data_IF_392565838300
#
_entry.id   IF_392565838300
#
_cell.length_a   1.000
_cell.length_b   1.000
_cell.length_c   1.000
_cell.angle_alpha   90.00
_cell.angle_beta   90.00
_cell.angle_gamma   90.00
#
_symmetry.space_group_name_H-M   'P 1'
#
loop_
_entity.id
_entity.type
_entity.pdbx_description
1 polymer ?
#
# COMPACT_ATOMS: atom_id res chain seq x y z
N UNK A 1 -37.88 -11.95 6.06
CA UNK A 1 -37.68 -10.72 6.10
C UNK A 1 -36.41 -10.38 6.24
N UNK A 2 -36.06 -9.70 5.44
CA UNK A 2 -34.57 -9.02 6.19
C UNK A 2 -34.51 -8.39 6.95
N UNK A 3 -34.18 -8.26 8.43
CA UNK A 3 -34.32 -7.50 9.38
C UNK A 3 -32.78 -6.74 9.31
N UNK A 4 -33.04 -5.17 9.32
CA UNK A 4 -32.08 -4.03 9.08
C UNK A 4 -32.26 -3.52 10.22
N UNK A 5 -31.00 -3.36 11.16
CA UNK A 5 -30.68 -2.94 12.37
C UNK A 5 -29.88 -1.38 12.14
N UNK A 6 -30.68 -0.32 11.64
CA UNK A 6 -30.00 0.74 11.61
C UNK A 6 -30.01 1.62 12.97
N UNK A 7 -28.34 1.82 13.15
CA UNK A 7 -28.09 2.68 14.21
C UNK A 7 -28.34 4.05 14.12
N UNK A 8 -29.08 4.95 13.65
CA UNK A 8 -29.49 5.89 13.44
C UNK A 8 -28.24 6.96 13.61
N UNK A 9 -27.16 6.79 13.34
CA UNK A 9 -25.98 7.25 13.56
C UNK A 9 -25.11 7.39 14.84
N UNK A 10 -25.64 6.44 15.51
CA UNK A 10 -25.43 6.50 16.99
C UNK A 10 -24.22 5.09 17.09
N UNK A 11 -23.39 4.84 18.21
CA UNK A 11 -22.02 4.11 18.14
C UNK A 11 -22.46 2.68 19.43
N UNK A 12 -22.52 1.89 18.63
CA UNK A 12 -22.79 0.78 19.19
C UNK A 12 -21.44 0.16 20.45
N UNK A 13 -21.54 0.05 21.74
CA UNK A 13 -20.24 -0.57 21.83
C UNK A 13 -20.06 -1.74 22.85
N UNK A 14 -19.46 -2.75 22.03
CA UNK A 14 -19.49 -3.84 22.63
C UNK A 14 -19.13 -4.48 24.01
N UNK A 15 -19.00 -5.28 25.00
CA UNK A 15 -19.08 -5.71 26.54
C UNK A 15 -17.25 -6.35 25.97
N UNK A 16 -16.44 -6.32 26.39
CA UNK A 16 -15.02 -6.61 26.44
C UNK A 16 -14.94 -7.82 25.93
N UNK A 17 -14.69 -8.89 25.37
CA UNK A 17 -14.40 -10.35 24.77
C UNK A 17 -15.96 -10.81 24.19
N UNK A 18 -16.90 -10.54 24.21
CA UNK A 18 -18.19 -10.61 23.81
C UNK A 18 -18.06 -11.03 22.25
N UNK A 19 -18.83 -11.44 21.61
CA UNK A 19 -19.15 -12.18 20.21
C UNK A 19 -19.79 -11.41 19.50
N UNK A 20 -19.97 -10.67 18.50
CA UNK A 20 -20.97 -10.02 17.75
C UNK A 20 -21.44 -10.94 16.97
N UNK A 21 -22.57 -11.68 16.90
CA UNK A 21 -22.97 -12.76 15.87
C UNK A 21 -23.80 -12.15 14.95
N UNK A 22 -24.08 -12.29 14.01
CA UNK A 22 -25.36 -11.95 12.60
C UNK A 22 -25.43 -13.00 12.04
N UNK A 23 -27.02 -13.32 12.09
CA UNK A 23 -27.02 -14.70 11.81
C UNK A 23 -28.92 -14.03 10.76
N UNK A 24 -29.00 -14.73 9.67
CA UNK A 24 -30.26 -15.31 8.80
C UNK A 24 -30.36 -13.88 8.33
N UNK A 25 -29.59 -13.57 7.62
CA UNK A 25 -29.73 -12.22 6.42
C UNK A 25 -30.01 -10.53 7.42
N UNK A 26 -29.25 -11.01 8.70
CA UNK A 26 -29.50 -9.28 9.29
C UNK A 26 -28.52 -8.29 9.15
N UNK A 27 -29.18 -7.10 8.58
CA UNK A 27 -27.94 -6.46 8.36
C UNK A 27 -27.79 -5.12 9.10
N UNK A 28 -27.01 -4.98 9.89
CA UNK A 28 -26.68 -3.18 10.48
C UNK A 28 -25.84 -2.35 9.80
N UNK A 29 -26.48 -1.45 9.95
CA UNK A 29 -25.80 0.38 9.19
C UNK A 29 -26.12 1.49 10.13
N UNK A 30 -25.81 2.35 9.14
CA UNK A 30 -25.74 3.51 9.45
C UNK A 30 -25.42 4.14 10.81
N UNK A 31 -24.89 4.02 11.59
CA UNK A 31 -23.79 4.16 12.76
C UNK A 31 -22.25 3.63 12.66
N UNK A 32 -21.87 3.17 14.30
CA UNK A 32 -20.40 2.60 14.65
C UNK A 32 -20.42 1.24 15.02
N UNK A 33 -19.48 0.61 15.09
CA UNK A 33 -19.71 -0.25 16.15
C UNK A 33 -18.53 -0.54 16.40
N UNK A 34 -18.25 -0.59 17.87
CA UNK A 34 -16.90 -0.67 18.73
C UNK A 34 -16.88 -2.05 19.35
N UNK A 35 -15.46 -2.60 19.01
CA UNK A 35 -14.42 -3.78 19.40
C UNK A 35 -13.81 -2.98 20.56
N UNK A 36 -14.12 -4.28 21.49
CA UNK A 36 -12.99 -4.31 22.65
C UNK A 36 -12.23 -5.44 22.85
N UNK A 37 -12.11 -6.02 21.89
CA UNK A 37 -10.99 -7.84 21.80
C UNK A 37 -11.88 -8.64 21.26
N UNK A 38 -13.32 -8.25 20.64
CA UNK A 38 -14.34 -8.88 20.49
C UNK A 38 -14.51 -9.59 19.02
N UNK A 39 -14.95 -10.66 18.82
CA UNK A 39 -15.17 -11.37 17.29
C UNK A 39 -16.52 -11.55 16.46
N UNK A 40 -16.23 -10.81 15.37
CA UNK A 40 -17.56 -10.73 14.55
C UNK A 40 -17.76 -12.17 14.03
N UNK A 41 -18.94 -12.84 14.39
CA UNK A 41 -19.18 -13.91 13.67
C UNK A 41 -20.38 -13.71 12.71
N UNK A 42 -20.44 -14.42 11.27
CA UNK A 42 -21.49 -13.85 10.11
C UNK A 42 -21.68 -15.59 9.92
N UNK A 43 -22.70 -15.63 10.19
CA UNK A 43 -23.17 -17.21 10.12
C UNK A 43 -24.63 -17.77 9.11
N UNK A 44 -24.95 -18.39 7.89
CA UNK A 44 -25.81 -18.95 7.53
C UNK A 44 -26.75 -17.74 6.16
N UNK A 45 -25.63 -16.82 5.80
CA UNK A 45 -25.89 -15.63 5.28
C UNK A 45 -25.56 -15.90 3.67
N UNK A 46 -26.32 -15.52 2.72
CA UNK A 46 -26.25 -15.22 1.15
C UNK A 46 -25.65 -14.33 0.68
N UNK A 47 -26.22 -13.14 1.74
CA UNK A 47 -26.57 -11.66 1.53
C UNK A 47 -25.42 -10.94 2.61
N UNK A 48 -24.99 -9.95 1.92
CA UNK A 48 -24.22 -9.04 2.89
C UNK A 48 -24.96 -8.50 4.14
N UNK A 49 -23.95 -8.48 5.64
CA UNK A 49 -24.99 -8.34 6.56
C UNK A 49 -24.13 -6.85 7.30
N UNK A 50 -23.11 -6.29 7.01
CA UNK A 50 -22.78 -5.12 7.32
C UNK A 50 -23.28 -4.17 6.17
N UNK A 51 -24.01 -2.72 6.26
CA UNK A 51 -24.49 -1.79 5.38
C UNK A 51 -23.26 -0.50 5.15
N UNK A 52 -23.34 -0.20 3.81
CA UNK A 52 -21.85 0.88 3.35
C UNK A 52 -22.05 2.08 4.41
N UNK A 53 -23.15 2.46 5.22
CA UNK A 53 -22.80 3.39 6.37
C UNK A 53 -22.11 3.49 7.55
N UNK A 54 -22.06 1.90 7.57
CA UNK A 54 -21.43 1.14 8.84
C UNK A 54 -20.09 2.10 9.19
N UNK A 55 -19.69 2.19 9.89
CA UNK A 55 -17.56 2.38 10.41
C UNK A 55 -17.25 1.64 11.98
N UNK A 56 -16.58 0.93 11.21
CA UNK A 56 -15.79 -0.64 12.26
C UNK A 56 -14.44 0.07 13.02
N UNK A 57 -14.89 0.35 14.55
CA UNK A 57 -13.57 0.96 15.35
C UNK A 57 -13.36 -0.17 16.50
N UNK A 58 -12.33 0.06 16.97
CA UNK A 58 -12.00 -0.65 17.93
C UNK A 58 -10.58 -1.81 17.83
N UNK A 59 -10.72 -2.88 18.72
CA UNK A 59 -10.23 -3.75 18.64
C UNK A 59 -10.84 -5.24 18.20
N UNK A 60 -10.49 -6.08 17.24
CA UNK A 60 -11.29 -7.10 16.61
C UNK A 60 -10.42 -8.43 16.72
N UNK A 61 -10.82 -9.42 17.06
CA UNK A 61 -9.80 -10.71 17.49
C UNK A 61 -10.19 -11.76 16.13
N UNK A 62 -10.89 -11.53 14.81
CA UNK A 62 -11.39 -12.33 13.97
C UNK A 62 -10.15 -12.81 13.52
N UNK A 63 -10.45 -14.37 13.17
CA UNK A 63 -9.43 -15.23 12.63
C UNK A 63 -9.48 -15.06 10.92
N UNK A 64 -10.37 -14.77 10.03
CA UNK A 64 -11.24 -14.89 9.23
C UNK A 64 -12.51 -13.84 8.90
N UNK A 65 -12.12 -13.20 7.82
CA UNK A 65 -13.17 -11.69 7.20
C UNK A 65 -13.30 -11.91 5.90
N UNK A 66 -14.29 -11.68 5.43
CA UNK A 66 -14.64 -11.78 3.72
C UNK A 66 -15.45 -10.45 3.68
N UNK A 67 -14.63 -10.01 2.25
CA UNK A 67 -14.88 -8.87 2.17
C UNK A 67 -16.71 -8.66 1.98
N UNK A 68 -17.50 -10.06 1.48
CA UNK A 68 -18.86 -10.39 0.80
C UNK A 68 -19.70 -10.33 2.08
N UNK A 69 -19.11 -9.82 3.56
CA UNK A 69 -20.22 -9.22 4.64
C UNK A 69 -20.83 -8.01 4.71
N UNK A 70 -19.80 -7.33 3.27
CA UNK A 70 -19.99 -5.98 3.45
C UNK A 70 -21.24 -5.50 2.29
N UNK A 71 -21.87 -4.75 2.58
CA UNK A 71 -22.82 -3.93 0.93
C UNK A 71 -21.78 -3.33 0.04
N UNK A 72 -21.75 -3.35 -0.92
CA UNK A 72 -21.10 -3.16 -2.27
C UNK A 72 -22.05 -2.79 -3.53
N UNK A 73 -21.34 -1.36 -3.84
CA UNK A 73 -21.70 -0.97 -5.52
C UNK A 73 -20.47 -1.29 -6.44
N UNK A 74 -20.90 -1.61 -7.00
CA UNK A 74 -19.86 -1.75 -8.14
C UNK A 74 -20.01 -0.29 -9.07
N UNK A 75 -20.60 0.40 -9.01
CA UNK A 75 -20.17 1.56 -9.71
C UNK A 75 -18.92 2.26 -9.82
N UNK A 76 -18.49 2.67 -10.51
CA UNK A 76 -17.31 3.43 -10.88
C UNK A 76 -17.28 4.71 -10.08
N UNK A 77 -18.66 5.17 -9.78
CA UNK A 77 -18.58 6.46 -9.13
C UNK A 77 -18.94 6.15 -7.79
N UNK A 78 -18.91 5.17 -7.21
CA UNK A 78 -19.14 4.46 -5.68
C UNK A 78 -17.54 4.47 -5.03
N UNK A 79 -17.34 5.56 -3.97
CA UNK A 79 -16.09 5.57 -3.65
C UNK A 79 -15.60 4.77 -2.15
N UNK A 80 -15.34 3.40 -2.39
CA UNK A 80 -15.23 2.68 -1.20
C UNK A 80 -14.20 2.31 -0.48
N UNK A 81 -13.75 3.73 -0.15
CA UNK A 81 -12.55 3.48 0.99
C UNK A 81 -13.07 3.35 2.38
N UNK A 82 -14.36 3.63 3.48
CA UNK A 82 -14.71 3.30 4.00
C UNK A 82 -15.19 1.91 4.22
N UNK A 83 -15.25 0.95 3.41
CA UNK A 83 -15.27 -0.54 3.39
C UNK A 83 -14.18 -1.10 3.21
N UNK A 84 -13.22 -0.38 2.71
CA UNK A 84 -11.69 -1.29 2.82
C UNK A 84 -11.33 -1.34 3.80
N UNK A 85 -11.32 0.03 4.59
CA UNK A 85 -11.18 0.77 5.78
C UNK A 85 -11.39 -0.53 6.65
N UNK A 86 -12.92 -0.67 6.74
CA UNK A 86 -13.69 -1.47 7.89
C UNK A 86 -13.48 -2.54 7.79
N UNK A 87 -13.26 -3.38 6.50
CA UNK A 87 -12.64 -4.84 6.74
C UNK A 87 -11.50 -5.32 6.99
N UNK A 88 -10.20 -4.20 6.69
CA UNK A 88 -9.20 -3.90 7.36
C UNK A 88 -9.00 -3.90 9.14
N UNK A 89 -10.34 -3.08 9.74
CA UNK A 89 -10.07 -2.57 11.27
C UNK A 89 -10.31 -3.90 12.21
N UNK A 90 -11.29 -4.89 11.14
CA UNK A 90 -11.73 -6.29 12.02
C UNK A 90 -10.32 -7.44 12.36
N UNK A 91 -9.52 -6.75 12.23
CA UNK A 91 -8.32 -7.27 12.59
C UNK A 91 -7.61 -5.82 13.73
N UNK A 92 -6.69 -6.64 14.67
CA UNK A 92 -6.40 -6.11 15.38
C UNK A 92 -4.56 -5.97 15.48
N UNK A 93 -4.32 -6.81 14.77
CA UNK A 93 -2.91 -6.88 14.30
C UNK A 93 -1.94 -7.36 15.37
N UNK A 94 -2.22 -7.85 16.66
CA UNK A 94 -1.71 -8.86 17.58
C UNK A 94 -2.01 -10.34 17.49
N UNK A 95 -2.98 -10.94 16.95
CA UNK A 95 -4.05 -12.15 16.26
C UNK A 95 -3.65 -12.42 15.07
N UNK A 96 -3.51 -13.51 14.43
CA UNK A 96 -3.57 -13.62 12.92
C UNK A 96 -4.46 -13.44 12.54
N UNK A 97 -5.00 -12.96 11.26
CA UNK A 97 -6.06 -13.10 11.06
C UNK A 97 -5.84 -13.09 9.49
N UNK A 98 -6.75 -14.03 8.41
CA UNK A 98 -6.78 -13.91 6.98
C UNK A 98 -7.97 -13.18 6.62
N UNK A 99 -7.74 -12.31 5.78
CA UNK A 99 -9.18 -11.13 4.91
C UNK A 99 -9.36 -11.39 3.43
N UNK A 100 -10.30 -12.28 3.56
CA UNK A 100 -10.53 -12.40 1.87
C UNK A 100 -11.27 -11.29 1.16
N UNK A 101 -10.08 -10.79 0.23
CA UNK A 101 -11.47 -9.81 -1.29
C UNK A 101 -11.31 -10.81 -2.29
N UNK A 102 -12.92 -11.29 -2.56
CA UNK A 102 -13.23 -11.99 -3.26
C UNK A 102 -13.89 -11.60 -4.70
N UNK A 103 -13.82 -12.78 -5.60
CA UNK A 103 -13.49 -12.20 -7.17
C UNK A 103 -14.92 -11.46 -7.28
N UNK A 104 -14.81 -10.79 -8.24
CA UNK A 104 -16.04 -10.17 -9.18
C UNK A 104 -16.24 -8.93 -8.42
N UNK A 105 -15.67 -8.52 -7.75
CA UNK A 105 -15.73 -6.90 -7.27
C UNK A 105 -14.28 -5.93 -7.81
N UNK A 106 -14.61 -4.63 -7.96
CA UNK A 106 -13.77 -4.02 -8.16
C UNK A 106 -14.14 -2.69 -6.90
N UNK A 107 -13.17 -2.78 -6.52
CA UNK A 107 -13.03 -1.41 -5.51
C UNK A 107 -12.90 -0.12 -5.70
N UNK A 108 -13.30 0.56 -6.26
CA UNK A 108 -12.97 2.31 -6.67
C UNK A 108 -13.01 2.99 -5.29
N UNK A 109 -11.63 3.62 -5.34
CA UNK A 109 -10.90 4.04 -3.89
C UNK A 109 -10.46 5.45 -4.38
N UNK A 110 -10.35 6.47 -3.63
CA UNK A 110 -9.36 7.42 -4.10
C UNK A 110 -8.78 8.17 -2.57
N UNK A 111 -7.63 8.98 -3.02
CA UNK A 111 -7.21 9.78 -2.01
C UNK A 111 -8.09 10.86 -1.72
N UNK A 112 -8.51 10.83 -0.16
CA UNK A 112 -9.31 11.69 0.30
C UNK A 112 -8.72 13.26 0.24
N UNK A 113 -7.57 13.67 0.28
CA UNK A 113 -7.20 14.66 0.49
C UNK A 113 -7.08 15.54 -0.84
N UNK A 114 -7.96 16.56 -0.80
CA UNK A 114 -7.81 17.50 -2.37
C UNK A 114 -7.15 19.05 -1.99
N UNK A 115 -6.64 19.37 -1.37
CA UNK A 115 -5.66 20.07 -1.10
C UNK A 115 -4.37 20.73 -1.91
N UNK A 116 -3.45 21.10 -1.26
CA UNK A 116 -2.42 21.86 -2.55
C UNK A 116 -1.86 20.00 -3.24
N UNK A 117 -2.11 20.15 -4.35
CA UNK A 117 -0.91 19.71 -5.14
C UNK A 117 0.69 19.46 -5.19
N UNK A 118 1.01 20.36 -4.97
CA UNK A 118 2.40 20.62 -4.74
C UNK A 118 3.04 20.67 -3.23
N UNK A 119 3.14 19.65 -2.80
CA UNK A 119 3.94 19.28 -1.16
C UNK A 119 5.28 19.60 -1.38
N UNK A 120 5.88 19.59 -2.60
CA UNK A 120 7.34 19.42 -2.49
C UNK A 120 7.96 20.99 -2.35
N UNK A 121 6.92 21.94 -2.08
CA UNK A 121 7.28 23.19 -2.08
C UNK A 121 6.80 23.82 -0.17
N UNK A 122 6.04 22.50 0.51
CA UNK A 122 6.04 22.38 1.76
C UNK A 122 7.18 21.74 2.86
N UNK A 123 8.05 20.83 1.78
CA UNK A 123 9.26 19.57 2.93
C UNK A 123 10.24 20.55 2.76
N UNK A 124 10.97 20.57 4.30
CA UNK A 124 12.33 21.03 4.19
C UNK A 124 13.11 20.87 3.21
N UNK A 125 14.44 21.96 3.27
CA UNK A 125 15.16 21.72 2.10
C UNK A 125 16.43 22.15 2.24
N UNK A 126 17.57 21.86 1.71
CA UNK A 126 18.41 22.89 1.90
C UNK A 126 19.04 23.40 0.35
N UNK A 127 19.94 24.28 0.38
CA UNK A 127 20.61 24.62 -0.90
C UNK A 127 22.08 24.20 -0.76
N UNK A 128 22.46 23.35 -2.29
CA UNK A 128 23.62 23.10 -2.94
C UNK A 128 23.70 24.00 -4.15
N UNK A 129 24.45 24.95 -3.54
CA UNK A 129 24.72 26.03 -4.87
C UNK A 129 23.65 26.52 -4.72
N UNK A 130 22.57 26.83 -5.57
CA UNK A 130 22.09 27.87 -6.01
C UNK A 130 20.38 26.95 -6.30
N UNK A 131 21.10 25.50 -6.39
CA UNK A 131 19.33 24.41 -6.50
C UNK A 131 19.31 23.92 -4.82
N UNK A 132 17.62 24.31 -5.00
CA UNK A 132 16.98 23.66 -3.66
C UNK A 132 17.45 21.99 -3.42
N UNK A 133 17.42 21.25 -2.37
CA UNK A 133 17.42 19.65 -2.34
C UNK A 133 16.48 19.98 -0.96
N UNK A 134 15.71 19.15 -1.72
CA UNK A 134 14.32 18.98 -0.89
C UNK A 134 14.15 17.73 -0.25
N UNK A 135 13.86 17.81 1.01
CA UNK A 135 14.13 16.71 2.01
C UNK A 135 12.61 15.62 1.95
N UNK A 136 12.28 15.15 0.74
CA UNK A 136 11.19 14.49 0.65
C UNK A 136 10.68 13.21 1.18
N UNK A 137 11.30 12.92 2.51
CA UNK A 137 10.87 11.96 3.57
C UNK A 137 10.93 12.52 4.24
N UNK A 138 10.69 13.72 4.67
CA UNK A 138 9.26 14.71 5.42
C UNK A 138 8.49 14.21 5.09
N UNK A 139 8.07 13.94 4.22
CA UNK A 139 6.31 12.86 3.66
C UNK A 139 5.89 11.53 4.02
N UNK A 140 6.81 11.25 4.96
CA UNK A 140 6.94 10.56 5.79
C UNK A 140 6.60 10.58 7.41
N UNK A 141 6.21 12.09 7.83
CA UNK A 141 6.43 12.22 8.82
C UNK A 141 4.66 12.44 9.33
N UNK A 142 3.60 12.23 10.39
CA UNK A 142 2.55 12.59 10.38
C UNK A 142 1.89 13.55 10.35
N UNK A 143 2.33 14.70 10.25
CA UNK A 143 1.75 15.67 9.62
C UNK A 143 1.46 15.70 7.98
N UNK A 144 2.07 14.73 7.51
CA UNK A 144 1.34 14.22 6.19
C UNK A 144 0.59 12.76 5.91
N UNK A 145 -0.05 12.65 7.39
CA UNK A 145 -0.81 11.08 7.13
C UNK A 145 -2.19 11.48 6.27
N UNK A 146 -2.78 12.44 6.05
CA UNK A 146 -3.54 12.49 5.08
C UNK A 146 -2.94 12.17 3.46
N UNK A 147 -1.54 11.61 3.12
CA UNK A 147 -1.50 11.03 1.92
C UNK A 147 -1.62 9.62 2.27
N UNK A 148 -1.75 8.65 3.03
CA UNK A 148 -1.95 7.70 3.39
C UNK A 148 -3.30 7.25 3.04
N UNK A 149 -3.83 6.14 2.24
CA UNK A 149 -4.88 6.14 2.06
C UNK A 149 -5.37 4.51 3.65
N UNK A 150 -4.40 3.91 2.64
CA UNK A 150 -5.34 2.47 3.60
C UNK A 150 -3.89 2.27 4.62
N UNK A 151 -3.61 1.15 4.97
CA UNK A 151 -2.76 0.89 6.32
C UNK A 151 -3.12 -0.94 6.73
N UNK A 152 -2.06 -2.24 6.47
CA UNK A 152 -2.52 -3.29 6.71
C UNK A 152 -2.13 -3.46 8.18
N UNK A 153 -2.89 -3.99 9.40
CA UNK A 153 -2.19 -4.33 10.48
C UNK A 153 -1.28 -5.97 10.46
N UNK A 154 -0.54 -5.49 11.44
CA UNK A 154 0.40 -7.02 11.28
C UNK A 154 -0.11 -7.94 11.92
N UNK A 155 0.52 -9.09 11.47
CA UNK A 155 -0.14 -10.69 11.87
C UNK A 155 -1.46 -10.73 10.90
N UNK A 156 -1.40 -10.01 9.33
CA UNK A 156 -2.35 -10.26 8.04
C UNK A 156 -1.85 -10.90 7.27
N UNK A 157 -2.92 -11.80 6.71
CA UNK A 157 -2.90 -12.65 5.32
C UNK A 157 -4.31 -11.63 4.60
N UNK A 158 -3.72 -11.12 3.61
CA UNK A 158 -5.04 -10.59 2.65
C UNK A 158 -4.67 -11.52 0.80
N UNK A 159 -5.91 -12.53 1.16
CA UNK A 159 -6.06 -12.70 -0.72
C UNK A 159 -6.96 -11.82 -1.23
N UNK A 160 -6.54 -11.42 -1.98
CA UNK A 160 -6.93 -10.13 -3.19
C UNK A 160 -7.14 -11.07 -4.55
N UNK A 161 -7.99 -11.41 -4.27
CA UNK A 161 -9.06 -12.39 -6.03
C UNK A 161 -9.61 -11.26 -6.64
N UNK A 162 -9.83 -9.90 -6.46
CA UNK A 162 -10.53 -8.94 -6.94
C UNK A 162 -9.79 -7.34 -7.28
N UNK A 163 -10.13 -6.42 -7.76
CA UNK A 163 -9.58 -5.46 -8.08
C UNK A 163 -9.41 -4.29 -7.01
N UNK A 164 -8.60 -4.04 -6.81
CA UNK A 164 -8.66 -2.35 -6.07
C UNK A 164 -8.53 -0.86 -7.23
N UNK A 165 -8.72 -0.56 -7.57
CA UNK A 165 -8.83 0.89 -8.51
C UNK A 165 -8.82 1.90 -8.44
N UNK A 166 -7.72 2.92 -8.17
CA UNK A 166 -7.78 3.82 -7.34
C UNK A 166 -8.69 5.25 -8.41
N UNK A 167 -9.49 5.91 -8.57
CA UNK A 167 -9.83 7.17 -9.28
C UNK A 167 -9.03 7.71 -9.71
N UNK A 168 -8.76 8.63 -10.52
CA UNK A 168 -7.97 9.66 -10.64
C UNK A 168 -7.92 10.91 -9.87
N UNK A 169 -6.76 11.35 -9.53
CA UNK A 169 -6.10 12.57 -8.65
C UNK A 169 -5.64 13.58 -9.23
N UNK A 170 -5.53 14.52 -9.01
CA UNK A 170 -4.41 16.00 -9.06
C UNK A 170 -3.34 15.98 -8.19
N UNK A 171 -3.47 15.40 -6.89
CA UNK A 171 -2.33 15.13 -5.76
C UNK A 171 -1.07 14.34 -6.38
N UNK A 172 0.23 15.69 -5.88
CA UNK A 172 1.27 14.86 -6.45
C UNK A 172 2.38 13.80 -5.66
N UNK A 173 1.66 13.54 -4.75
CA UNK A 173 2.09 12.14 -3.14
C UNK A 173 0.69 11.20 -2.99
N UNK A 174 1.14 10.51 -3.09
CA UNK A 174 0.11 9.62 -2.34
C UNK A 174 0.72 8.28 -1.59
N UNK A 175 -0.07 7.54 -0.70
CA UNK A 175 0.19 6.05 -0.18
C UNK A 175 -0.80 5.52 -0.33
N UNK A 176 -1.06 4.36 -1.64
CA UNK A 176 -2.65 3.63 -1.42
C UNK A 176 -2.29 2.93 -0.27
N UNK A 177 -1.24 1.97 0.31
CA UNK A 177 -0.98 1.00 1.19
C UNK A 177 0.78 1.69 1.93
N UNK A 178 0.60 2.48 2.79
CA UNK A 178 1.22 2.89 4.07
C UNK A 178 1.64 1.72 5.34
N UNK A 179 2.81 1.37 4.85
CA UNK A 179 3.36 0.47 6.03
C UNK A 179 4.34 0.58 7.02
N UNK A 180 3.95 0.96 7.95
CA UNK A 180 5.55 1.68 8.76
C UNK A 180 5.68 0.27 10.24
N UNK A 181 6.58 -0.45 9.92
CA UNK A 181 6.92 -1.30 11.17
C UNK A 181 6.30 -2.28 11.20
N UNK A 182 5.65 -2.79 10.30
CA UNK A 182 4.00 -3.69 10.51
C UNK A 182 5.37 -5.17 10.07
N UNK A 183 4.78 -6.28 10.65
CA UNK A 183 5.69 -7.49 10.83
C UNK A 183 4.47 -8.67 10.71
N UNK A 184 4.73 -9.93 9.65
CA UNK A 184 4.22 -11.01 9.62
C UNK A 184 3.00 -10.88 8.49
N UNK A 185 3.09 -9.72 7.52
CA UNK A 185 1.91 -9.66 6.17
C UNK A 185 2.47 -10.43 5.27
N UNK A 186 1.21 -10.91 4.70
CA UNK A 186 0.81 -11.94 3.04
C UNK A 186 -0.06 -11.19 2.65
N UNK A 187 0.53 -11.76 1.08
CA UNK A 187 -0.51 -10.70 0.37
C UNK A 187 -0.37 -11.52 -1.09
N UNK A 188 -1.57 -12.50 -1.09
CA UNK A 188 -1.45 -13.32 -2.07
C UNK A 188 -3.08 -12.83 -3.07
N UNK A 189 -2.98 -13.60 -4.10
CA UNK A 189 -4.46 -13.77 -5.08
C UNK A 189 -4.20 -13.66 -6.57
N UNK A 190 -5.29 -13.53 -7.43
CA UNK A 190 -5.14 -13.22 -8.36
C UNK A 190 -5.26 -12.39 -9.48
N UNK A 191 -5.91 -11.08 -8.18
CA UNK A 191 -6.47 -9.83 -8.43
C UNK A 191 -5.59 -8.72 -8.77
N UNK A 192 -6.06 -7.53 -8.36
CA UNK A 192 -4.94 -6.33 -8.72
C UNK A 192 -5.37 -5.02 -7.58
N UNK A 193 -4.26 -4.75 -7.62
CA UNK A 193 -4.06 -3.19 -6.89
C UNK A 193 -3.75 -2.30 -8.14
N UNK A 194 -4.29 -1.11 -8.77
CA UNK A 194 -4.25 -0.27 -9.61
C UNK A 194 -3.75 1.25 -8.78
N UNK A 195 -2.90 1.96 -9.35
CA UNK A 195 -3.00 3.46 -8.41
C UNK A 195 -3.79 3.98 -10.14
N UNK A 196 -3.71 5.61 -9.97
CA UNK A 196 -4.32 6.21 -10.82
C UNK A 196 -3.01 7.14 -12.34
N UNK A 197 -2.33 5.97 -12.09
CA UNK A 197 -0.80 6.98 -12.91
C UNK A 197 -1.77 6.46 -14.67
N UNK A 198 -2.22 5.93 -15.29
CA UNK A 198 -2.58 6.14 -16.51
C UNK A 198 -3.61 7.32 -16.72
N UNK A 199 -4.22 7.61 -16.10
CA UNK A 199 -5.98 8.44 -16.14
C UNK A 199 -5.36 9.60 -15.21
N UNK A 200 -4.01 9.64 -13.92
CA UNK A 200 -4.07 10.69 -13.19
C UNK A 200 -3.91 12.62 -13.84
N UNK A 201 -4.66 12.95 -13.20
CA UNK A 201 -4.81 14.27 -13.42
C UNK A 201 -4.02 15.61 -13.56
N UNK A 202 -2.82 16.02 -14.86
CA UNK A 202 -1.84 16.85 -14.83
C UNK A 202 -2.14 18.51 -15.60
N UNK A 203 -3.40 18.37 -14.46
CA UNK A 203 -4.06 19.34 -14.69
C UNK A 203 -3.98 21.14 -14.08
N UNK A 204 -2.66 20.85 -13.15
CA UNK A 204 -2.01 21.97 -12.12
C UNK A 204 -1.21 22.92 -13.41
N UNK A 205 -0.73 24.02 -13.02
CA UNK A 205 0.14 24.46 -13.67
C UNK A 205 1.77 24.59 -13.41
N UNK A 206 1.56 24.03 -11.83
CA UNK A 206 2.74 23.15 -11.17
C UNK A 206 3.54 22.07 -11.76
N UNK A 207 2.21 21.34 -12.12
CA UNK A 207 2.92 19.53 -12.38
C UNK A 207 3.33 19.73 -13.89
N UNK A 208 2.95 20.84 -14.45
CA UNK A 208 3.01 20.29 -15.90
C UNK A 208 4.75 21.08 -16.30
N UNK A 209 5.27 21.32 -14.99
CA UNK A 209 6.98 21.61 -15.36
C UNK A 209 7.95 20.59 -14.05
N UNK A 210 7.07 20.18 -13.52
CA UNK A 210 7.68 19.66 -12.24
C UNK A 210 8.39 18.24 -12.24
N UNK A 211 9.85 18.29 -12.20
CA UNK A 211 10.73 17.11 -12.44
C UNK A 211 10.73 15.78 -11.46
N UNK A 212 9.58 16.61 -10.20
CA UNK A 212 9.67 15.85 -8.89
C UNK A 212 8.47 15.28 -8.83
N UNK A 213 7.52 15.98 -9.71
CA UNK A 213 5.89 14.81 -9.83
C UNK A 213 5.74 13.75 -9.72
N UNK A 214 5.27 13.17 -8.82
CA UNK A 214 5.16 11.64 -8.57
C UNK A 214 6.21 11.02 -7.77
N UNK A 215 6.67 11.09 -7.80
CA UNK A 215 8.43 10.14 -6.82
C UNK A 215 7.47 9.44 -5.88
N UNK A 216 6.18 10.12 -5.27
CA UNK A 216 6.30 9.90 -4.01
C UNK A 216 4.65 9.08 -3.98
N UNK A 217 4.35 8.59 -4.96
CA UNK A 217 2.98 7.83 -5.09
C UNK A 217 2.99 6.44 -5.03
N UNK A 218 3.27 5.97 -4.02
CA UNK A 218 3.47 4.24 -3.58
C UNK A 218 1.83 3.51 -3.87
N UNK A 219 2.11 2.42 -4.46
CA UNK A 219 0.61 1.35 -4.18
C UNK A 219 1.08 0.53 -3.20
N UNK A 220 2.21 0.11 -2.78
CA UNK A 220 2.62 -0.53 -1.29
C UNK A 220 4.18 0.10 -0.94
N UNK A 221 4.44 0.86 0.57
CA UNK A 221 5.49 1.52 0.81
C UNK A 221 5.52 0.67 1.78
N UNK A 222 7.01 -0.12 2.33
CA UNK A 222 6.89 -1.08 3.08
C UNK A 222 7.90 -0.58 3.62
N UNK A 223 8.20 0.66 4.72
CA UNK A 223 8.93 0.90 5.68
C UNK A 223 9.42 0.46 7.06
N UNK A 224 10.66 -0.19 7.05
CA UNK A 224 10.67 -0.81 8.16
C UNK A 224 10.64 -2.02 8.88
N UNK A 225 9.80 -2.81 7.61
CA UNK A 225 8.51 -3.81 7.89
C UNK A 225 9.72 -5.05 7.82
N UNK A 226 8.88 -5.97 8.64
CA UNK A 226 9.66 -7.65 8.58
C UNK A 226 8.46 -8.71 8.26
N UNK A 227 9.21 -9.51 7.44
CA UNK A 227 8.26 -11.08 7.15
C UNK A 227 7.64 -10.84 6.15
N UNK A 228 7.30 -9.65 5.14
CA UNK A 228 6.65 -9.50 4.17
C UNK A 228 6.64 -10.09 3.25
N UNK A 229 5.39 -10.16 2.71
CA UNK A 229 5.54 -11.40 1.85
C UNK A 229 4.19 -11.27 0.61
N UNK A 230 4.96 -10.85 -0.80
CA UNK A 230 3.71 -11.09 -2.11
C UNK A 230 3.64 -12.31 -2.83
N UNK A 231 2.52 -12.52 -3.24
CA UNK A 231 2.14 -13.59 -4.15
C UNK A 231 1.26 -13.80 -5.59
N UNK A 232 1.60 -13.83 -6.88
CA UNK A 232 0.67 -14.10 -7.57
C UNK A 232 -0.27 -12.87 -8.27
N UNK A 233 -0.28 -11.63 -7.67
CA UNK A 233 -1.33 -10.46 -7.89
C UNK A 233 -1.06 -9.83 -8.43
N UNK A 234 -1.59 -8.59 -9.55
CA UNK A 234 -0.90 -7.75 -10.18
C UNK A 234 -1.68 -6.27 -9.94
N UNK A 235 0.32 -5.76 -9.53
CA UNK A 235 0.58 -4.11 -9.27
C UNK A 235 0.28 -3.58 -10.72
N UNK A 236 -0.46 -2.10 -10.46
CA UNK A 236 -0.49 -1.70 -11.94
C UNK A 236 -0.37 -0.28 -11.80
N UNK A 237 0.25 0.88 -12.34
CA UNK A 237 -0.36 2.21 -12.93
C UNK A 237 0.14 3.08 -11.22
N UNK A 238 1.07 2.67 -10.53
CA UNK A 238 1.60 3.25 -9.49
C UNK A 238 2.45 4.31 -10.12
N UNK A 239 1.79 5.60 -8.86
CA UNK A 239 2.14 7.08 -9.70
C UNK A 239 3.56 7.20 -9.47
N UNK A 240 4.65 6.39 -8.97
CA UNK A 240 5.40 6.53 -8.26
C UNK A 240 5.92 4.89 -8.47
N UNK A 241 6.22 4.78 -6.94
CA UNK A 241 6.52 3.06 -7.52
C UNK A 241 5.55 2.13 -7.11
N UNK A 242 5.49 0.58 -7.54
CA UNK A 242 4.52 -0.34 -6.97
C UNK A 242 4.85 -0.64 -5.77
N UNK A 243 6.06 -1.29 -5.61
CA UNK A 243 6.61 -1.83 -3.91
C UNK A 243 7.45 -0.84 -3.92
N UNK A 244 8.05 -0.25 -2.76
CA UNK A 244 9.06 -0.10 -2.15
C UNK A 244 9.77 -0.30 -0.59
N UNK A 245 10.48 -0.40 -0.40
CA UNK A 245 11.02 -1.17 0.62
C UNK A 245 12.64 -0.36 1.22
N UNK A 246 11.82 0.52 2.35
CA UNK A 246 13.08 1.65 2.64
C UNK A 246 12.94 1.25 4.28
N UNK A 247 13.97 2.23 4.93
CA UNK A 247 14.15 2.04 5.97
C UNK A 247 13.82 3.47 6.35
N UNK A 248 14.07 3.20 8.10
CA UNK A 248 13.62 4.52 8.95
C UNK A 248 14.76 5.06 9.54
N UNK A 249 15.27 6.32 8.52
CA UNK A 249 16.29 6.65 9.14
C UNK A 249 16.21 7.84 9.99
N UNK A 250 14.79 7.67 10.75
CA UNK A 250 14.72 8.60 12.09
C UNK A 250 14.93 7.20 13.39
N UNK A 251 14.99 6.19 13.27
CA UNK A 251 14.90 5.33 14.27
C UNK A 251 15.99 5.39 15.26
N UNK A 252 16.36 5.66 16.69
CA UNK A 252 17.26 5.41 17.25
C UNK A 252 17.92 4.28 16.69
N UNK A 253 17.35 2.96 17.16
CA UNK A 253 17.52 1.83 17.61
C UNK A 253 17.61 1.68 15.81
N UNK A 254 18.73 1.22 15.95
CA UNK A 254 19.86 0.51 14.20
C UNK A 254 19.00 -0.86 13.99
N UNK A 255 18.61 -1.33 14.57
CA UNK A 255 17.89 -2.73 14.42
C UNK A 255 16.54 -2.83 13.88
N UNK A 256 16.11 -1.75 14.33
CA UNK A 256 14.41 -1.24 13.42
C UNK A 256 14.50 -0.37 12.86
N UNK A 257 15.82 -0.02 11.91
CA UNK A 257 15.69 0.76 10.77
C UNK A 257 15.30 -0.21 9.28
N UNK A 258 15.42 -1.35 9.62
CA UNK A 258 15.69 -1.91 8.13
C UNK A 258 14.48 -2.58 8.00
N UNK A 259 14.09 -2.54 7.09
CA UNK A 259 13.40 -3.69 6.36
C UNK A 259 13.99 -5.06 6.06
N UNK A 260 13.21 -6.48 6.19
CA UNK A 260 13.35 -7.18 6.30
C UNK A 260 13.17 -8.18 6.23
N UNK A 261 13.40 -9.81 5.51
CA UNK A 261 12.70 -11.02 5.02
C UNK A 261 11.44 -10.87 4.61
N UNK A 262 11.81 -10.41 3.26
CA UNK A 262 10.88 -9.86 2.28
C UNK A 262 10.84 -10.85 0.85
N UNK A 263 9.60 -11.03 0.39
CA UNK A 263 9.74 -11.98 -0.61
C UNK A 263 8.62 -11.28 -1.66
N UNK A 264 9.28 -11.48 -2.94
CA UNK A 264 8.08 -10.86 -3.96
C UNK A 264 8.06 -12.15 -4.74
N UNK A 265 6.96 -13.27 -5.14
CA UNK A 265 6.49 -14.75 -6.01
C UNK A 265 6.06 -13.99 -6.58
N UNK A 266 5.74 -14.22 -7.64
CA UNK A 266 5.14 -15.04 -9.35
C UNK A 266 4.16 -13.44 -9.51
N UNK A 267 4.75 -12.11 -8.91
CA UNK A 267 3.83 -10.85 -9.27
C UNK A 267 4.06 -10.99 -10.70
N UNK A 268 3.02 -9.52 -11.13
CA UNK A 268 2.76 -9.22 -12.51
C UNK A 268 2.82 -7.75 -11.68
N UNK A 269 3.83 -6.73 -12.40
CA UNK A 269 3.84 -5.24 -12.20
C UNK A 269 4.24 -4.40 -13.37
N UNK A 270 3.16 -3.82 -13.61
CA UNK A 270 3.08 -3.45 -14.98
C UNK A 270 3.11 -1.79 -15.10
N UNK A 271 3.37 -0.77 -15.81
CA UNK A 271 3.19 0.66 -15.81
C UNK A 271 3.72 1.29 -14.70
N UNK A 272 4.59 0.88 -13.71
CA UNK A 272 4.86 1.70 -12.82
C UNK A 272 5.61 3.35 -13.29
N UNK A 273 5.19 4.35 -13.10
CA UNK A 273 5.90 5.54 -13.41
C UNK A 273 7.11 5.26 -13.09
N UNK A 274 7.61 5.37 -11.64
CA UNK A 274 8.89 5.48 -11.51
C UNK A 274 9.38 3.78 -11.64
N UNK A 275 9.48 3.13 -10.54
CA UNK A 275 10.18 2.03 -10.44
C UNK A 275 9.20 0.62 -10.13
N UNK A 276 9.23 -0.84 -10.80
CA UNK A 276 8.28 -1.66 -10.40
C UNK A 276 8.73 -1.87 -9.20
N UNK A 277 9.74 -1.90 -8.54
CA UNK A 277 10.37 -2.66 -7.18
C UNK A 277 11.72 -1.60 -6.82
N UNK A 278 11.11 -1.35 -5.51
CA UNK A 278 12.51 -0.13 -4.92
C UNK A 278 13.31 -1.04 -3.87
N UNK A 279 13.92 -1.34 -3.92
CA UNK A 279 14.93 -1.87 -2.29
C UNK A 279 15.81 -1.37 -2.19
N UNK A 280 15.85 -0.95 -0.61
CA UNK A 280 16.83 -0.99 0.42
C UNK A 280 16.66 -1.32 1.79
N UNK A 281 16.56 -2.82 1.88
CA UNK A 281 16.32 -3.72 2.53
C UNK A 281 17.34 -4.92 3.06
N UNK A 282 17.35 -5.47 3.93
CA UNK A 282 17.91 -6.77 3.48
C UNK A 282 16.87 -8.25 3.66
N UNK A 283 17.46 -9.43 3.44
CA UNK A 283 17.10 -10.66 3.11
C UNK A 283 15.69 -10.61 2.18
N UNK A 284 16.00 -10.20 0.94
CA UNK A 284 15.05 -10.62 -0.18
C UNK A 284 15.07 -10.76 -1.14
N UNK A 285 14.03 -11.74 -1.71
CA UNK A 285 14.27 -12.63 -2.61
C UNK A 285 13.12 -12.20 -3.39
N UNK A 286 13.15 -11.43 -4.77
CA UNK A 286 12.78 -11.36 -6.08
C UNK A 286 11.96 -12.58 -7.18
N UNK A 287 11.20 -13.27 -6.95
CA UNK A 287 11.35 -14.47 -7.78
C UNK A 287 10.12 -14.38 -9.30
N UNK A 288 10.11 -15.59 -10.45
CA UNK A 288 9.55 -15.55 -11.12
C UNK A 288 7.99 -14.25 -11.04
N UNK A 289 8.34 -13.24 -11.50
CA UNK A 289 7.81 -12.32 -11.49
C UNK A 289 8.04 -11.47 -12.68
N UNK A 290 7.30 -10.92 -13.22
CA UNK A 290 6.75 -9.98 -14.30
C UNK A 290 6.92 -8.88 -14.39
N UNK A 291 8.03 -8.25 -15.22
CA UNK A 291 7.77 -6.64 -15.15
C UNK A 291 7.67 -6.09 -16.51
N UNK A 292 6.81 -4.87 -16.31
CA UNK A 292 6.08 -4.37 -18.11
C UNK A 292 5.94 -2.91 -17.88
N UNK A 293 6.54 -2.47 -18.76
CA UNK A 293 6.49 -1.12 -19.00
C UNK A 293 6.81 0.43 -17.64
N UNK A 294 7.55 0.04 -17.08
CA UNK A 294 7.94 0.73 -15.97
C UNK A 294 9.21 1.77 -16.14
N UNK A 295 8.22 2.63 -16.05
CA UNK A 295 8.91 4.67 -16.20
C UNK A 295 9.15 4.72 -18.04
N UNK A 296 7.86 3.99 -18.67
CA UNK A 296 8.27 4.28 -20.09
C UNK A 296 7.39 5.66 -20.30
N UNK A 297 7.50 6.78 -21.38
CA UNK A 297 6.60 7.48 -21.53
C UNK A 297 5.41 7.72 -21.81
N UNK A 298 4.30 6.44 -21.90
CA UNK A 298 3.29 6.26 -21.97
C UNK A 298 2.39 6.63 -21.01
N UNK A 299 3.29 6.07 -19.83
CA UNK A 299 3.32 6.57 -18.01
C UNK A 299 3.38 7.65 -17.71
N UNK A 300 3.86 8.71 -18.62
CA UNK A 300 4.81 9.88 -18.06
C UNK A 300 5.78 9.69 -17.24
N UNK A 301 6.56 8.36 -17.33
CA UNK A 301 7.79 8.07 -16.68
C UNK A 301 8.65 9.21 -16.02
N UNK A 302 8.89 9.14 -14.68
CA UNK A 302 9.92 9.72 -13.63
C UNK A 302 10.98 9.01 -13.23
N UNK A 303 12.61 9.32 -13.62
CA UNK A 303 13.62 8.77 -12.84
C UNK A 303 13.70 7.94 -11.26
N UNK A 304 14.12 6.96 -11.25
CA UNK A 304 15.05 6.41 -12.00
C UNK A 304 14.24 5.46 -13.29
N UNK A 305 12.53 5.21 -13.41
CA UNK A 305 12.21 4.52 -14.46
C UNK A 305 12.31 2.86 -14.65
N UNK A 306 13.17 2.33 -13.30
CA UNK A 306 13.49 1.06 -13.41
C UNK A 306 12.40 -0.24 -13.42
N UNK A 307 12.63 -1.54 -13.97
CA UNK A 307 11.82 -2.83 -13.20
C UNK A 307 12.04 -2.64 -11.79
N UNK A 308 13.32 -2.81 -11.83
CA UNK A 308 13.83 -3.38 -9.86
C UNK A 308 15.01 -2.24 -9.73
N UNK A 309 15.10 -1.39 -8.64
CA UNK A 309 16.20 -0.41 -8.33
C UNK A 309 16.46 -0.60 -6.98
N UNK A 310 17.84 -0.92 -6.95
CA UNK A 310 18.56 -1.14 -5.56
C UNK A 310 18.41 -0.12 -5.15
N UNK A 311 17.82 0.41 -4.39
CA UNK A 311 18.65 2.07 -3.77
C UNK A 311 18.68 2.51 -2.38
N UNK A 312 19.52 2.26 -2.07
CA UNK A 312 19.78 2.20 -0.76
C UNK A 312 20.74 4.06 -0.61
N UNK A 313 20.16 4.62 -0.79
CA UNK A 313 21.22 5.99 -1.22
C UNK A 313 21.43 6.48 0.46
N UNK A 314 20.60 5.94 1.26
CA UNK A 314 21.71 6.97 2.07
C UNK A 314 22.36 5.71 2.97
N UNK A 315 23.22 4.96 2.32
CA UNK A 315 24.11 3.71 3.17
C UNK A 315 25.50 4.33 3.52
N UNK A 316 25.49 5.50 2.98
CA UNK A 316 27.01 6.05 3.19
C UNK A 316 26.71 6.49 5.31
N UNK A 317 25.95 6.95 4.99
CA UNK A 317 25.24 7.68 6.14
C UNK A 317 24.76 6.40 7.37
N UNK A 318 24.08 5.43 6.62
CA UNK A 318 23.40 4.76 7.57
C UNK A 318 23.83 3.44 6.87
N UNK A 319 24.90 2.78 7.23
CA UNK A 319 25.62 1.58 6.51
C UNK A 319 24.72 0.18 6.64
N UNK A 320 23.73 0.19 7.64
CA UNK A 320 23.18 -1.22 7.81
C UNK A 320 21.84 -1.32 6.97
N UNK A 321 21.57 -0.21 6.45
CA UNK A 321 20.35 -0.18 5.35
C UNK A 321 20.88 -0.83 3.76
N UNK A 322 22.00 -1.37 3.70
CA UNK A 322 22.65 -1.93 2.69
C UNK A 322 21.93 -2.78 1.97
N UNK A 323 21.82 -3.22 0.80
CA UNK A 323 21.20 -4.60 0.51
C UNK A 323 21.91 -5.73 0.61
N UNK A 324 21.75 -6.41 1.87
CA UNK A 324 22.51 -7.60 2.04
C UNK A 324 21.65 -8.38 1.72
N UNK A 325 22.24 -10.02 1.35
CA UNK A 325 21.52 -11.44 0.91
C UNK A 325 20.08 -10.68 0.30
N UNK A 326 20.40 -9.73 -1.02
CA UNK A 326 19.57 -9.48 -2.15
C UNK A 326 19.21 -10.94 -3.25
N UNK A 327 18.35 -11.47 -4.07
CA UNK A 327 18.19 -12.44 -4.82
C UNK A 327 17.56 -12.10 -5.52
N UNK A 328 17.59 -12.03 -6.65
CA UNK A 328 16.85 -12.05 -8.09
C UNK A 328 17.06 -13.22 -9.30
N UNK A 329 15.75 -13.79 -9.07
CA UNK A 329 15.47 -14.87 -10.15
C UNK A 329 14.22 -15.28 -10.81
N UNK A 330 14.57 -15.66 -12.20
CA UNK A 330 13.21 -16.49 -13.20
C UNK A 330 12.44 -15.13 -13.17
N UNK A 331 12.90 -13.84 -13.01
CA UNK A 331 12.27 -12.42 -13.46
C UNK A 331 12.53 -12.26 -14.94
N UNK A 332 10.83 -11.78 -15.40
CA UNK A 332 11.12 -11.56 -17.06
C UNK A 332 10.60 -10.04 -16.68
N UNK A 333 11.51 -9.23 -18.22
CA UNK A 333 11.43 -7.94 -18.40
C UNK A 333 11.02 -7.38 -19.92
N UNK A 334 9.97 -6.44 -20.14
CA UNK A 334 9.56 -6.21 -21.08
C UNK A 334 9.24 -5.07 -21.37
N UNK A 335 9.78 -4.61 -21.95
CA UNK A 335 9.36 -2.68 -22.62
C UNK A 335 9.68 -1.75 -21.22
N UNK A 336 10.12 -2.33 -20.27
CA UNK A 336 10.77 -1.03 -19.06
C UNK A 336 11.70 -0.32 -19.80
N UNK A 337 11.81 1.21 -19.13
CA UNK A 337 12.73 1.80 -19.68
C UNK A 337 14.09 1.16 -19.19
N UNK A 338 14.42 1.07 -17.88
CA UNK A 338 15.56 0.22 -17.25
C UNK A 338 15.07 -0.96 -16.79
N UNK A 339 15.48 -2.48 -16.78
CA UNK A 339 15.12 -3.25 -16.52
C UNK A 339 15.69 -3.15 -14.59
N UNK A 340 16.93 -3.00 -14.51
CA UNK A 340 17.57 -2.74 -12.91
C UNK A 340 18.46 -2.04 -13.11
N UNK A 341 18.56 -0.83 -12.16
CA UNK A 341 18.71 -0.07 -11.89
C UNK A 341 20.04 0.01 -10.25
N UNK A 342 20.62 1.01 -9.90
CA UNK A 342 21.21 0.97 -8.86
C UNK A 342 21.81 2.39 -8.61
N UNK A 343 21.89 2.94 -7.54
CA UNK A 343 22.54 3.72 -6.64
C UNK A 343 23.71 3.40 -6.50
N UNK A 344 24.90 4.02 -6.71
CA UNK A 344 26.90 4.46 -7.00
C UNK A 344 27.15 3.43 -8.19
N UNK A 345 27.03 2.94 -9.00
CA UNK A 345 27.52 2.27 -10.13
C UNK A 345 27.92 3.36 -11.05
N UNK A 346 29.05 3.79 -10.39
CA UNK A 346 30.23 4.59 -11.00
C UNK A 346 31.34 3.08 -10.50
N UNK A 347 31.67 1.90 -11.39
CA UNK A 347 33.09 1.14 -11.45
C UNK A 347 33.69 0.50 -10.28
N UNK A 348 33.61 -1.07 -11.07
CA UNK A 348 34.44 -1.83 -10.48
C UNK A 348 35.03 -2.35 -9.09
N UNK A 349 34.32 -2.74 -7.79
CA UNK A 349 34.72 -3.71 -7.25
C UNK A 349 33.66 -5.03 -6.78
N UNK A 350 34.06 -6.06 -6.85
CA UNK A 350 33.15 -7.46 -6.46
C UNK A 350 33.64 -7.63 -4.70
N UNK A 351 32.62 -6.88 -4.03
CA UNK A 351 33.00 -6.96 -2.44
C UNK A 351 31.00 -7.26 -1.70
N UNK A 352 30.75 -8.21 -1.94
CA UNK A 352 29.43 -8.95 -0.95
C UNK A 352 28.12 -7.72 -1.06
N UNK A 353 27.89 -6.87 -1.23
CA UNK A 353 26.75 -5.72 -1.30
C UNK A 353 26.58 -5.20 -3.13
N UNK A 354 25.34 -5.86 -3.36
CA UNK A 354 24.59 -4.88 -4.49
C UNK A 354 24.16 -3.44 -4.03
N UNK A 355 25.29 -2.40 -4.16
CA UNK A 355 24.77 -1.52 -4.06
C UNK A 355 23.85 -1.26 -5.85
#
# INVERSE_FOLDING_TARGET
>A
MDKTCDLAGKCLRLPASAELCIEQNGLIDNGMIQGRGNNLSVLNVDKPVIGCKLRILGKWKNQVVFDSWFCFDESPSFVSNDIIKNILSLTDGEHFCHIYFQTDRTYYFELPYKGETNLGDKVSFTMSGNKKIRKWSDLNKNEYSFLRIFTIPSNTHLTIDNCFQMLPTNQGAYYIFWEYSKRNIIIDGKGCVAGDAKNHIYNSSIVKGSKYYGEWGYIFCCQACSNFKFSGITLEYAFGDCISYTADYSNENIRNRVANDLLIDNLKIRYARRNGVTVAATNVIVQNTFFEGCGTSSIHGTAPKSAIDFEPDEIRWFPEIGNVNVQMRYCRFINNIHDISSTFNNLYDYGKIAT
#
